data_IF_888959870899
#
_entry.id   IF_888959870899
#
_cell.length_a   1.000
_cell.length_b   1.000
_cell.length_c   1.000
_cell.angle_alpha   90.00
_cell.angle_beta   90.00
_cell.angle_gamma   90.00
#
_symmetry.space_group_name_H-M   'P 1'
#
loop_
_entity.id
_entity.type
_entity.pdbx_description
1 polymer ?
#
# COMPACT_ATOMS: atom_id res chain seq x y z
N UNK A 1 16.62 5.96 -0.23
CA UNK A 1 16.09 6.81 0.87
C UNK A 1 14.97 6.74 0.86
N UNK A 2 13.99 5.84 1.68
CA UNK A 2 12.53 6.05 1.49
C UNK A 2 12.28 6.72 2.82
N UNK A 3 12.72 6.86 3.69
CA UNK A 3 12.67 7.59 4.97
C UNK A 3 11.94 8.87 4.66
N UNK A 4 10.58 8.97 5.72
CA UNK A 4 9.65 9.97 5.50
C UNK A 4 8.70 10.21 4.18
N UNK A 5 8.65 9.01 2.96
CA UNK A 5 8.09 8.89 2.34
C UNK A 5 6.46 8.53 2.89
N UNK A 6 5.47 8.62 1.49
CA UNK A 6 4.47 8.36 1.95
C UNK A 6 3.74 7.16 1.07
N UNK A 7 3.08 6.04 1.64
CA UNK A 7 2.41 5.29 0.42
C UNK A 7 0.88 4.67 0.40
N UNK A 8 -0.05 4.56 -0.32
CA UNK A 8 -1.14 3.92 0.01
C UNK A 8 -1.12 2.82 -0.26
N UNK A 9 -2.20 1.44 0.03
CA UNK A 9 -1.52 0.34 -0.37
C UNK A 9 -3.27 -0.13 -0.28
N UNK A 10 -3.30 -0.72 -2.04
CA UNK A 10 -4.86 -1.13 -2.32
C UNK A 10 -4.52 -2.48 -2.89
N UNK A 11 -4.83 -3.43 -1.58
CA UNK A 11 -4.44 -5.05 -1.85
C UNK A 11 -5.26 -5.65 -0.94
N UNK A 12 -5.23 -6.93 -1.26
CA UNK A 12 -6.41 -8.05 -0.48
C UNK A 12 -5.54 -7.92 0.82
N UNK A 13 -6.27 -8.95 1.68
CA UNK A 13 -5.95 -8.74 2.84
C UNK A 13 -4.57 -9.24 3.64
N UNK A 14 -3.99 -10.41 2.97
CA UNK A 14 -2.81 -11.18 3.80
C UNK A 14 -1.74 -10.67 3.23
N UNK A 15 -1.60 -9.91 2.18
CA UNK A 15 -0.74 -9.12 1.63
C UNK A 15 -1.00 -7.77 2.15
N UNK A 16 -1.52 -7.06 2.14
CA UNK A 16 -1.39 -5.58 3.13
C UNK A 16 -0.61 -5.97 3.98
N UNK A 17 -0.97 -6.66 5.28
CA UNK A 17 -0.30 -6.28 7.10
C UNK A 17 1.21 -6.53 6.27
N UNK A 18 1.70 -7.52 5.63
CA UNK A 18 3.73 -8.17 5.53
C UNK A 18 3.65 -6.74 4.90
N UNK A 19 2.86 -6.02 3.78
CA UNK A 19 3.77 -4.48 2.97
C UNK A 19 3.72 -3.25 4.40
N UNK A 20 2.77 -3.16 4.53
CA UNK A 20 2.49 -1.99 5.63
C UNK A 20 3.75 -2.35 7.11
N UNK A 21 4.02 -3.76 7.56
CA UNK A 21 4.84 -3.72 8.01
C UNK A 21 6.74 -3.41 7.57
N UNK A 22 6.85 -3.86 6.28
CA UNK A 22 7.76 -3.80 5.46
C UNK A 22 8.32 -2.51 5.29
N UNK A 23 6.84 -1.85 4.70
CA UNK A 23 7.29 0.10 4.28
C UNK A 23 7.57 0.90 5.64
N UNK A 24 6.97 0.42 6.88
CA UNK A 24 7.36 1.05 8.55
C UNK A 24 8.86 1.07 8.70
N UNK A 25 9.35 -0.32 8.68
CA UNK A 25 10.21 -0.96 8.83
C UNK A 25 11.25 -0.13 8.02
N UNK A 26 11.29 0.49 6.58
CA UNK A 26 11.80 1.26 5.61
C UNK A 26 11.82 2.81 6.06
N UNK A 27 10.99 3.03 6.88
CA UNK A 27 10.62 4.47 7.40
C UNK A 27 9.51 5.08 6.35
N UNK A 28 8.70 4.49 5.72
CA UNK A 28 7.39 4.49 4.45
C UNK A 28 6.18 4.76 5.52
N UNK A 29 5.47 6.42 5.43
CA UNK A 29 4.78 6.32 6.20
C UNK A 29 2.97 6.22 5.35
N UNK A 30 2.13 4.60 5.90
CA UNK A 30 1.33 4.51 4.84
C UNK A 30 0.11 5.05 5.27
N UNK A 31 -0.22 5.71 4.30
CA UNK A 31 -1.51 6.68 4.66
C UNK A 31 -2.73 6.27 4.41
N UNK A 32 -2.78 5.00 3.83
CA UNK A 32 -4.36 4.02 3.69
C UNK A 32 -3.91 2.98 3.44
N UNK A 33 -4.53 1.92 3.45
CA UNK A 33 -4.53 0.78 3.49
C UNK A 33 -6.04 0.08 3.61
N UNK A 34 -6.19 -1.32 2.09
CA UNK A 34 -7.39 -1.96 2.17
C UNK A 34 -7.32 -3.45 3.04
N UNK A 35 -8.22 -3.90 3.73
CA UNK A 35 -8.38 -4.46 4.77
C UNK A 35 -9.12 -6.37 4.21
N UNK A 36 -9.68 -6.15 2.74
CA UNK A 36 -10.93 -6.99 2.33
C UNK A 36 -9.85 -8.73 3.08
N UNK A 37 -10.46 -9.19 3.30
CA UNK A 37 -10.59 -10.35 4.09
C UNK A 37 -9.58 -10.38 4.90
N UNK A 38 -9.23 -9.94 6.14
CA UNK A 38 -8.28 -9.89 7.10
C UNK A 38 -9.05 -10.27 8.37
N UNK A 39 -8.27 -10.58 9.53
CA UNK A 39 -8.50 -10.82 10.51
C UNK A 39 -8.62 -9.97 11.60
N UNK A 40 -9.83 -9.53 12.50
CA UNK A 40 -9.62 -8.57 13.66
C UNK A 40 -8.30 -8.05 13.94
N UNK A 41 -8.01 -9.00 14.14
CA UNK A 41 -6.69 -9.15 15.28
C UNK A 41 -5.18 -8.74 14.12
N UNK A 42 -5.35 -9.02 13.24
CA UNK A 42 -4.31 -8.26 11.81
C UNK A 42 -5.08 -7.00 11.85
N UNK A 43 -6.14 -6.59 11.19
CA UNK A 43 -6.35 -5.46 11.37
C UNK A 43 -5.97 -4.36 12.57
N UNK A 44 -6.28 -4.45 14.02
CA UNK A 44 -5.93 -4.06 14.94
C UNK A 44 -4.01 -3.59 14.81
N UNK A 45 -3.26 -4.60 14.52
CA UNK A 45 -2.04 -4.43 14.56
C UNK A 45 -1.85 -3.87 13.14
N UNK A 46 -2.35 -3.72 11.84
CA UNK A 46 -1.71 -3.65 11.08
C UNK A 46 -1.97 -1.86 11.07
N UNK A 47 -3.58 -1.70 11.62
CA UNK A 47 -3.53 -0.54 11.97
C UNK A 47 -2.96 0.36 13.01
N UNK A 48 -2.25 -0.02 14.20
CA UNK A 48 -0.98 0.51 14.71
C UNK A 48 0.09 0.84 14.26
N UNK A 49 0.56 -0.14 12.72
CA UNK A 49 1.69 0.53 12.24
C UNK A 49 1.90 1.37 11.26
N UNK A 50 0.30 2.46 10.99
CA UNK A 50 0.06 3.14 9.85
C UNK A 50 0.06 4.46 10.76
N UNK A 51 0.03 5.43 9.92
CA UNK A 51 0.44 6.97 10.02
C UNK A 51 -1.45 7.27 11.25
N UNK A 52 -1.22 8.14 12.02
CA UNK A 52 -2.21 8.76 12.90
C UNK A 52 -3.30 8.80 11.79
N UNK A 53 -3.11 9.41 10.93
CA UNK A 53 -4.54 9.66 10.32
C UNK A 53 -4.70 9.02 9.00
N UNK A 54 -4.24 7.68 9.36
CA UNK A 54 -4.35 6.58 7.94
C UNK A 54 -5.93 6.33 7.28
N UNK A 55 -6.26 6.47 6.56
CA UNK A 55 -7.48 6.11 6.40
C UNK A 55 -7.23 4.59 5.86
N UNK A 56 -8.62 3.59 6.28
CA UNK A 56 -8.58 2.33 5.75
C UNK A 56 -9.70 2.31 4.55
N UNK A 57 -9.58 1.72 3.54
CA UNK A 57 -10.23 2.07 2.26
C UNK A 57 -11.36 0.97 1.82
N UNK A 58 -12.34 1.26 1.96
CA UNK A 58 -13.81 0.74 2.13
C UNK A 58 -14.31 0.46 0.29
N UNK A 59 -14.04 1.62 -0.06
CA UNK A 59 -14.75 1.35 -1.25
C UNK A 59 -13.32 1.10 -2.67
N UNK A 60 -13.43 -0.32 -2.28
CA UNK A 60 -12.81 -0.35 -3.61
C UNK A 60 -12.65 -0.70 -5.06
N UNK A 61 -13.39 0.40 -5.65
CA UNK A 61 -13.58 1.04 -6.65
C UNK A 61 -12.09 1.72 -7.50
N UNK A 62 -12.10 1.65 -8.43
CA UNK A 62 -11.05 2.56 -9.26
C UNK A 62 -11.31 4.06 -8.85
N UNK A 63 -13.11 4.49 -8.39
CA UNK A 63 -13.26 5.95 -7.74
C UNK A 63 -12.85 6.11 -6.55
N UNK A 64 -13.05 5.21 -5.67
CA UNK A 64 -13.05 5.11 -4.44
C UNK A 64 -11.01 5.32 -4.14
N UNK A 65 -10.45 4.53 -4.34
CA UNK A 65 -8.97 4.65 -4.61
C UNK A 65 -8.12 6.20 -5.63
N UNK A 66 -8.60 6.46 -6.33
CA UNK A 66 -8.77 7.89 -7.31
C UNK A 66 -9.16 8.99 -6.17
N UNK A 67 -10.18 8.78 -5.57
CA UNK A 67 -10.41 9.77 -4.56
C UNK A 67 -9.16 9.52 -3.32
N UNK A 68 -8.76 8.55 -2.78
CA UNK A 68 -7.84 8.42 -1.58
C UNK A 68 -6.64 8.99 -2.10
N UNK A 69 -6.25 8.35 -3.32
CA UNK A 69 -4.67 9.23 -3.69
C UNK A 69 -5.00 10.51 -3.85
N UNK A 70 -6.15 11.66 -4.31
CA UNK A 70 -6.30 12.89 -4.82
C UNK A 70 -6.26 13.47 -3.21
N UNK A 71 -7.13 12.91 -1.82
CA UNK A 71 -7.04 13.65 -1.02
C UNK A 71 -5.40 13.32 -0.34
N UNK A 72 -4.46 12.30 -0.41
CA UNK A 72 -3.52 11.47 0.44
C UNK A 72 -2.50 12.27 0.16
N UNK A 73 -2.87 12.22 -1.20
CA UNK A 73 -1.81 12.84 -1.83
C UNK A 73 -0.28 12.18 -2.12
N UNK A 74 -0.06 10.33 -2.06
CA UNK A 74 1.24 9.66 -1.96
C UNK A 74 2.18 9.69 -2.16
N UNK A 75 3.45 9.87 -2.16
CA UNK A 75 4.62 9.35 -2.88
C UNK A 75 4.41 7.92 -3.32
N UNK A 76 3.80 7.04 -2.80
CA UNK A 76 4.01 5.87 -4.02
C UNK A 76 2.82 5.13 -4.05
N UNK A 77 2.23 4.10 -4.53
CA UNK A 77 1.19 3.39 -4.71
C UNK A 77 1.39 1.98 -4.66
N UNK A 78 1.12 1.09 -3.80
CA UNK A 78 1.24 -0.49 -3.85
C UNK A 78 -0.02 -1.03 -4.41
N UNK A 79 0.27 -1.86 -4.94
CA UNK A 79 -1.13 -2.33 -5.38
C UNK A 79 -0.91 -3.72 -6.52
N UNK A 80 -2.26 -3.79 -6.96
CA UNK A 80 -1.89 -5.03 -8.31
C UNK A 80 -2.18 -4.42 -9.28
N UNK A 81 -1.67 -5.09 -10.48
CA UNK A 81 -1.51 -4.81 -12.02
C UNK A 81 -2.92 -4.25 -12.65
N UNK A 82 -3.93 -5.08 -12.05
CA UNK A 82 -5.42 -3.36 -12.33
C UNK A 82 -4.98 -1.87 -12.38
N UNK A 83 -4.75 -1.19 -11.32
CA UNK A 83 -4.44 0.13 -10.49
C UNK A 83 -3.69 0.09 -10.95
N UNK A 84 -2.34 -0.16 -11.93
CA UNK A 84 -1.39 0.41 -13.02
C UNK A 84 -1.19 1.53 -13.40
N UNK A 85 -2.57 1.58 -14.25
CA UNK A 85 -2.74 2.42 -15.21
C UNK A 85 -3.40 3.90 -14.59
N UNK A 86 -4.15 3.32 -13.33
CA UNK A 86 -4.48 4.17 -12.55
C UNK A 86 -3.40 5.35 -12.13
N UNK A 87 -1.98 5.05 -11.38
CA UNK A 87 -1.20 5.74 -10.85
C UNK A 87 -0.40 6.07 -11.99
N UNK A 88 -0.10 5.83 -13.01
CA UNK A 88 0.12 6.01 -14.33
C UNK A 88 -0.30 7.46 -14.83
N UNK A 89 -1.75 7.37 -14.90
CA UNK A 89 -2.76 8.83 -15.20
C UNK A 89 -2.42 9.63 -13.56
N UNK A 90 -2.23 9.19 -12.94
CA UNK A 90 -2.11 10.40 -12.10
C UNK A 90 -0.16 10.49 -11.73
N UNK A 91 0.26 10.38 -12.48
CA UNK A 91 1.84 10.33 -12.05
C UNK A 91 2.26 10.16 -10.90
N UNK A 92 1.57 9.14 -9.90
CA UNK A 92 2.47 8.37 -9.08
C UNK A 92 2.74 7.50 -8.94
N UNK A 93 4.21 7.16 -8.82
CA UNK A 93 4.93 6.16 -8.68
C UNK A 93 3.91 5.11 -8.19
N UNK A 94 4.92 3.74 -8.73
CA UNK A 94 3.72 2.51 -8.89
C UNK A 94 3.83 1.17 -8.63
N UNK A 95 4.16 0.05 -7.45
CA UNK A 95 4.96 -0.75 -6.74
C UNK A 95 3.64 -1.56 -7.31
N UNK A 96 3.51 -2.50 -8.53
CA UNK A 96 2.81 -3.82 -8.39
C UNK A 96 3.08 -4.66 -7.11
N UNK A 97 2.20 -5.58 -7.05
CA UNK A 97 2.09 -6.86 -6.04
C UNK A 97 1.68 -8.41 -5.80
N UNK A 98 1.65 -8.13 -7.27
CA UNK A 98 0.83 -9.31 -7.89
C UNK A 98 2.01 -10.35 -8.12
N UNK A 99 1.73 -12.00 -7.91
CA UNK A 99 2.51 -13.18 -8.14
C UNK A 99 2.95 -13.43 -9.45
N UNK A 100 2.11 -12.99 -10.36
CA UNK A 100 2.49 -13.30 -11.97
C UNK A 100 3.68 -11.95 -12.38
N UNK A 101 4.64 -11.87 -11.20
CA UNK A 101 5.34 -10.67 -11.93
C UNK A 101 7.04 -11.59 -12.47
N UNK A 102 7.73 -10.81 -13.28
CA UNK A 102 9.25 -11.37 -13.64
C UNK A 102 9.54 -11.42 -12.68
N UNK A 103 10.05 -10.48 -11.47
CA UNK A 103 10.56 -10.54 -10.39
C UNK A 103 10.01 -10.56 -9.48
N UNK A 104 10.72 -11.43 -8.35
CA UNK A 104 10.59 -11.72 -7.44
C UNK A 104 11.09 -10.31 -6.53
N UNK A 105 9.82 -10.38 -5.28
CA UNK A 105 10.45 -9.61 -3.86
C UNK A 105 11.65 -10.18 -3.28
N UNK A 106 12.59 -10.69 -3.37
CA UNK A 106 13.77 -11.40 -3.05
C UNK A 106 14.03 -10.82 -1.87
N UNK A 107 13.61 -11.64 -0.51
CA UNK A 107 13.86 -11.06 0.88
C UNK A 107 15.19 -10.99 0.75
N UNK A 108 15.84 -10.15 1.16
CA UNK A 108 16.88 -9.45 1.59
C UNK A 108 17.67 -10.09 0.42
N UNK A 109 18.85 -9.27 0.24
CA UNK A 109 19.77 -8.12 0.29
C UNK A 109 18.70 -6.51 -0.13
N UNK A 110 18.00 -6.29 -0.54
CA UNK A 110 17.10 -5.63 -1.58
C UNK A 110 16.28 -4.60 -0.09
N UNK A 111 16.53 -4.79 0.93
CA UNK A 111 15.62 -4.12 1.74
C UNK A 111 16.80 -3.53 2.97
N UNK A 112 17.90 -2.82 1.96
CA UNK A 112 18.66 -1.52 2.39
C UNK A 112 18.20 -0.58 1.35
#
# INVERSE_FOLDING_TARGET
RLEGKSAVLFTGGVKTWSMVNSLTELGVEVLAAGTQNSTLEDFYRMKGLMHKDAQIIEDTSTAGLLAVMREKMPDLIVAGGKTKFLALKTKTPFLDINHGRSHPYAGYEGMV
#
